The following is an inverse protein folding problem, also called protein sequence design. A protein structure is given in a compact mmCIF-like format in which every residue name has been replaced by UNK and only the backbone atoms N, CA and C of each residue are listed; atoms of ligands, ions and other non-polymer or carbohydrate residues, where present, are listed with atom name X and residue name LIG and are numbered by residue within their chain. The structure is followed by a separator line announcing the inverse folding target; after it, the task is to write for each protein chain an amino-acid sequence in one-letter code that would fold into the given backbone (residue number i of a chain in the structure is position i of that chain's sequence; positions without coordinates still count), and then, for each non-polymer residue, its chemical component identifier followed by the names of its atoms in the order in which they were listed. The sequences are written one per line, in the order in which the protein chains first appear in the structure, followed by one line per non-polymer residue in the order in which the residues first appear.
data_IF_971029786167
#
_entry.id   IF_971029786167
#
_cell.length_a   1.000
_cell.length_b   1.000
_cell.length_c   1.000
_cell.angle_alpha   90.00
_cell.angle_beta   90.00
_cell.angle_gamma   90.00
#
_symmetry.space_group_name_H-M   'P 1'
#
loop_
_entity.id
_entity.type
_entity.pdbx_description
1 polymer ?
#
# COMPACT_ATOMS: atom_id res chain seq x y z
N UNK A 1 24.25 29.21 27.44
CA UNK A 1 23.63 27.83 27.02
C UNK A 1 22.07 28.11 27.17
N UNK A 2 21.26 28.48 26.41
CA UNK A 2 20.02 28.00 26.26
C UNK A 2 19.11 26.90 26.94
N UNK A 3 17.89 27.10 28.40
CA UNK A 3 17.16 25.95 28.39
C UNK A 3 16.36 25.88 27.45
N UNK A 4 16.19 26.61 26.39
CA UNK A 4 15.16 26.14 25.32
C UNK A 4 16.20 25.30 23.73
N UNK A 5 17.27 25.33 23.97
CA UNK A 5 18.47 24.39 22.97
C UNK A 5 17.90 22.48 23.30
N UNK A 6 17.47 22.37 24.68
CA UNK A 6 17.20 20.90 25.13
C UNK A 6 15.57 21.08 24.83
N UNK A 7 15.16 21.76 24.40
CA UNK A 7 13.09 21.16 24.35
C UNK A 7 12.98 21.05 22.53
N UNK A 8 14.05 21.42 21.57
CA UNK A 8 13.72 20.79 20.30
C UNK A 8 14.70 20.04 19.75
N UNK A 9 15.32 19.01 21.00
CA UNK A 9 16.54 18.09 19.94
C UNK A 9 15.63 16.92 20.61
N UNK A 10 14.17 16.77 19.99
CA UNK A 10 13.90 15.58 19.38
C UNK A 10 14.33 14.86 18.19
N UNK A 11 15.39 13.91 18.29
CA UNK A 11 16.14 13.78 17.49
C UNK A 11 14.66 13.23 16.52
N UNK A 12 14.67 13.68 15.74
CA UNK A 12 13.81 12.65 13.88
C UNK A 12 14.89 11.80 14.02
N UNK A 13 14.48 10.92 14.36
CA UNK A 13 14.95 9.17 14.29
C UNK A 13 14.40 9.23 13.23
N UNK A 14 15.32 9.32 12.22
CA UNK A 14 14.57 9.02 10.77
C UNK A 14 13.85 7.67 10.39
N UNK A 15 12.80 7.76 10.10
CA UNK A 15 12.07 6.28 10.11
C UNK A 15 12.86 4.96 8.92
N UNK A 16 13.96 3.98 9.62
CA UNK A 16 14.59 3.70 8.54
C UNK A 16 13.33 2.42 7.95
N UNK A 17 13.08 3.30 6.69
CA UNK A 17 11.99 2.31 5.60
C UNK A 17 13.30 1.89 4.56
N UNK A 18 13.71 0.30 4.33
CA UNK A 18 13.96 -0.69 3.80
C UNK A 18 13.19 -0.49 2.36
N UNK A 19 13.78 0.31 1.34
CA UNK A 19 13.14 0.42 0.07
C UNK A 19 13.36 -1.00 -0.56
N UNK A 20 14.40 -1.75 -0.25
CA UNK A 20 15.13 -2.57 -1.09
C UNK A 20 13.70 -4.13 -0.88
N UNK A 21 13.59 -4.00 0.44
CA UNK A 21 12.28 -4.83 0.56
C UNK A 21 11.03 -4.56 0.09
N UNK A 22 10.80 -3.80 0.02
CA UNK A 22 9.20 -2.75 -0.74
C UNK A 22 9.37 -3.34 -2.17
N UNK A 23 10.40 -3.26 -3.44
CA UNK A 23 10.96 -4.07 -4.41
C UNK A 23 10.75 -2.76 -5.69
N UNK A 24 10.94 -1.77 -5.22
CA UNK A 24 10.55 -0.30 -5.65
C UNK A 24 12.12 0.15 -6.20
N UNK A 25 12.23 0.13 -7.45
CA UNK A 25 13.64 0.74 -7.79
C UNK A 25 13.10 2.67 -8.07
N UNK A 26 13.05 3.40 -6.60
CA UNK A 26 12.45 4.62 -6.43
C UNK A 26 14.16 5.46 -6.77
N UNK A 27 13.95 6.59 -7.17
CA UNK A 27 14.76 7.63 -7.25
C UNK A 27 15.04 8.06 -5.62
N UNK A 28 16.00 8.94 -5.84
CA UNK A 28 16.00 9.21 -4.28
C UNK A 28 15.03 10.00 -3.66
N UNK A 29 14.37 11.25 -4.64
CA UNK A 29 12.94 12.18 -4.48
C UNK A 29 12.14 11.68 -4.44
N UNK A 30 12.04 10.37 -5.10
CA UNK A 30 10.87 9.13 -4.45
C UNK A 30 11.46 8.60 -3.19
N UNK A 31 12.04 8.07 -3.02
CA UNK A 31 12.48 7.61 -1.29
C UNK A 31 12.31 8.60 -0.43
N UNK A 32 12.57 10.03 -0.20
CA UNK A 32 12.42 11.17 0.19
C UNK A 32 11.31 11.45 0.68
N UNK A 33 10.15 11.61 -0.66
CA UNK A 33 8.98 11.65 -0.45
C UNK A 33 8.42 10.77 0.79
N UNK A 34 8.74 9.46 0.40
CA UNK A 34 8.05 8.61 0.98
C UNK A 34 8.50 9.18 2.74
N UNK A 35 9.75 9.13 2.88
CA UNK A 35 9.91 9.25 3.95
C UNK A 35 9.61 10.17 5.02
N UNK A 36 8.98 11.82 4.45
CA UNK A 36 8.77 12.94 4.55
C UNK A 36 7.25 12.41 5.43
N UNK A 37 6.09 11.57 4.00
CA UNK A 37 5.25 11.05 4.17
C UNK A 37 5.35 10.41 5.77
N UNK A 38 5.49 9.11 6.14
CA UNK A 38 5.72 8.09 6.99
C UNK A 38 6.38 9.08 8.14
N UNK A 39 6.49 9.74 8.52
CA UNK A 39 7.42 10.70 9.77
C UNK A 39 5.82 11.57 10.19
N UNK A 40 5.21 11.98 9.24
CA UNK A 40 3.28 12.60 10.06
C UNK A 40 2.49 11.63 10.50
N UNK A 41 1.51 12.34 10.52
CA UNK A 41 0.79 11.83 11.99
C UNK A 41 -0.63 10.69 10.57
N UNK A 42 -1.03 9.68 11.25
CA UNK A 42 -2.65 8.80 10.30
C UNK A 42 -2.92 9.77 9.89
N UNK A 43 -3.45 10.89 10.68
CA UNK A 43 -4.71 11.49 9.83
C UNK A 43 -4.40 12.53 8.52
N UNK A 44 -3.44 13.19 8.73
CA UNK A 44 -2.33 13.83 8.20
C UNK A 44 -2.11 13.13 6.51
N UNK A 45 -1.36 11.77 6.82
CA UNK A 45 -1.12 10.51 5.45
C UNK A 45 -2.51 10.66 5.28
N UNK A 46 -3.22 9.88 6.08
CA UNK A 46 -4.67 9.44 5.53
C UNK A 46 -5.32 11.04 4.63
N UNK A 47 -5.28 12.42 5.30
CA UNK A 47 -5.46 12.97 4.38
C UNK A 47 -5.36 13.37 2.70
N UNK A 48 -3.18 13.33 2.53
CA UNK A 48 -2.78 13.28 1.74
C UNK A 48 -3.05 11.79 0.76
N UNK A 49 -3.36 10.77 1.19
CA UNK A 49 -3.33 9.57 0.56
C UNK A 49 -4.89 10.08 -0.07
N UNK A 50 -6.09 10.55 0.13
CA UNK A 50 -6.93 10.70 -0.42
C UNK A 50 -7.17 11.68 -1.34
N UNK A 51 -6.31 12.96 -0.99
CA UNK A 51 -6.48 13.76 -2.26
C UNK A 51 -5.06 13.28 -3.16
N UNK A 52 -4.16 12.65 -3.13
CA UNK A 52 -3.16 12.54 -4.09
C UNK A 52 -3.90 11.02 -4.64
N UNK A 53 -4.46 10.25 -4.33
CA UNK A 53 -4.99 9.06 -4.94
C UNK A 53 -6.16 9.73 -5.47
N UNK A 54 -7.04 10.11 -5.20
CA UNK A 54 -8.39 10.82 -5.57
C UNK A 54 -7.82 11.47 -6.99
N UNK A 55 -6.59 12.10 -7.17
CA UNK A 55 -6.14 13.18 -8.79
C UNK A 55 -5.60 12.07 -9.85
N UNK A 56 -4.95 10.62 -9.06
CA UNK A 56 -4.59 9.43 -10.19
C UNK A 56 -3.42 9.64 -10.77
N UNK A 57 -2.22 11.15 -10.42
CA UNK A 57 -1.26 11.27 -11.01
C UNK A 57 -0.23 9.76 -10.70
N UNK A 58 0.03 9.58 -11.57
CA UNK A 58 1.17 8.18 -12.16
C UNK A 58 2.23 8.58 -11.04
N UNK A 59 2.80 9.92 -10.86
CA UNK A 59 3.89 10.11 -9.97
C UNK A 59 3.52 9.97 -8.53
N UNK A 60 2.33 9.44 -8.20
CA UNK A 60 2.21 9.37 -7.00
C UNK A 60 2.14 8.20 -6.86
N UNK A 61 2.21 7.18 -7.42
CA UNK A 61 1.44 5.82 -7.85
C UNK A 61 2.64 5.08 -6.34
N UNK A 62 4.22 5.72 -6.04
CA UNK A 62 4.68 4.60 -5.51
C UNK A 62 4.66 4.98 -4.04
N UNK A 63 3.85 6.06 -3.55
CA UNK A 63 3.63 6.77 -2.23
C UNK A 63 2.44 5.25 -2.26
N UNK A 64 1.24 5.53 -2.56
CA UNK A 64 0.26 4.56 -2.41
C UNK A 64 0.86 3.66 -2.63
N UNK A 65 1.22 3.23 -3.54
CA UNK A 65 1.86 1.52 -3.24
C UNK A 65 2.17 1.13 -2.03
N UNK A 66 3.34 2.44 -1.22
CA UNK A 66 4.15 1.94 -0.16
C UNK A 66 2.78 2.18 1.03
N UNK A 67 1.83 3.23 0.65
CA UNK A 67 0.87 3.55 1.63
C UNK A 67 0.07 2.00 1.92
N UNK A 68 -0.24 1.15 0.89
CA UNK A 68 -1.23 0.14 1.15
C UNK A 68 -0.49 -0.70 1.71
N UNK A 69 0.54 -0.95 1.44
CA UNK A 69 1.65 -2.40 1.82
C UNK A 69 2.11 -2.49 2.97
N UNK A 70 2.64 -0.63 3.31
CA UNK A 70 3.79 -0.78 4.54
C UNK A 70 3.48 -0.03 5.70
N UNK A 71 2.20 0.96 5.08
CA UNK A 71 1.82 1.83 6.37
C UNK A 71 1.58 1.38 7.78
N UNK A 72 1.95 1.92 8.53
CA UNK A 72 1.71 1.05 10.41
C UNK A 72 -0.17 1.09 10.56
N UNK A 73 -0.51 2.07 9.67
CA UNK A 73 -2.03 2.12 10.26
C UNK A 73 -2.83 2.01 9.26
N UNK A 74 -3.83 1.12 9.89
CA UNK A 74 -4.64 0.27 8.93
C UNK A 74 -5.74 1.11 8.31
N UNK A 75 -6.17 2.44 8.85
CA UNK A 75 -7.10 3.16 8.07
C UNK A 75 -6.24 4.12 6.70
N UNK A 76 -4.78 4.60 6.86
CA UNK A 76 -4.19 4.59 5.95
C UNK A 76 -4.28 3.73 4.79
N UNK A 77 -3.73 2.64 4.94
CA UNK A 77 -3.73 1.05 3.89
C UNK A 77 -4.88 1.33 3.45
N UNK A 78 -6.14 0.94 4.25
CA UNK A 78 -7.76 0.69 3.73
C UNK A 78 -8.30 2.46 2.52
N UNK A 79 -7.70 3.71 3.01
CA UNK A 79 -7.31 4.91 2.18
C UNK A 79 -6.61 4.65 1.08
N UNK A 80 -6.02 3.87 0.75
CA UNK A 80 -4.59 4.26 -0.27
C UNK A 80 -5.30 2.45 -1.04
N UNK A 81 -5.70 1.74 -0.56
CA UNK A 81 -6.78 0.34 -1.12
C UNK A 81 -7.75 0.52 -2.01
N UNK A 82 -8.50 1.55 -1.75
CA UNK A 82 -10.18 2.17 -2.26
C UNK A 82 -9.50 2.83 -3.56
N UNK A 83 -8.35 3.80 -3.31
CA UNK A 83 -7.72 4.81 -4.86
C UNK A 83 -7.08 3.78 -5.93
N UNK A 84 -6.81 2.49 -5.30
CA UNK A 84 -5.73 2.00 -6.46
C UNK A 84 -6.17 2.06 -7.84
N UNK A 85 -7.58 1.77 -7.91
CA UNK A 85 -7.92 1.68 -9.09
C UNK A 85 -7.58 3.13 -10.57
N UNK A 86 -7.66 4.10 -9.64
CA UNK A 86 -6.76 5.44 -10.28
C UNK A 86 -5.58 5.02 -10.93
N UNK A 87 -5.20 4.34 -10.61
CA UNK A 87 -3.33 4.11 -10.97
C UNK A 87 -3.15 2.61 -11.91
N UNK A 88 -4.38 1.83 -12.37
CA UNK A 88 -4.62 0.75 -12.76
C UNK A 88 -3.61 0.76 -14.40
N UNK A 89 -3.15 2.08 -14.80
CA UNK A 89 -2.49 2.72 -15.98
C UNK A 89 -0.79 2.44 -15.97
N UNK A 90 -0.58 2.54 -14.32
CA UNK A 90 0.63 2.52 -13.91
C UNK A 90 1.74 0.85 -14.47
N UNK A 91 2.88 0.93 -15.08
CA UNK A 91 3.56 0.05 -15.46
C UNK A 91 3.70 -1.52 -14.13
N UNK A 92 3.54 -0.86 -12.77
CA UNK A 92 3.56 -1.29 -11.92
C UNK A 92 2.49 -1.91 -10.81
N UNK A 93 1.62 -1.52 -11.87
CA UNK A 93 -0.34 -1.87 -11.06
C UNK A 93 -0.11 -3.45 -10.68
N UNK A 94 0.43 -4.22 -11.59
CA UNK A 94 0.26 -5.68 -11.52
C UNK A 94 0.84 -6.24 -10.76
N UNK A 95 2.01 -5.68 -10.60
CA UNK A 95 3.29 -6.33 -9.47
C UNK A 95 2.58 -6.14 -8.06
N UNK A 96 2.06 -4.75 -7.63
CA UNK A 96 1.27 -4.44 -6.44
C UNK A 96 0.30 -5.12 -6.39
N UNK A 97 -0.70 -5.71 -7.57
CA UNK A 97 -1.98 -6.66 -7.34
C UNK A 97 -1.18 -8.42 -6.87
N UNK A 98 -0.38 -8.68 -7.55
CA UNK A 98 0.20 -9.83 -7.46
C UNK A 98 0.88 -9.60 -5.65
N UNK A 99 1.53 -8.69 -4.99
CA UNK A 99 1.90 -8.97 -4.07
C UNK A 99 0.64 -8.39 -2.69
N UNK A 100 -0.57 -8.00 -3.58
CA UNK A 100 -1.86 -7.85 -2.57
C UNK A 100 -2.75 -9.62 -2.11
N UNK A 101 -2.14 -10.03 -3.41
CA UNK A 101 -3.06 -11.56 -3.72
C UNK A 101 -1.61 -12.54 -2.76
N UNK A 102 -0.44 -12.01 -1.92
CA UNK A 102 -0.04 -13.08 -1.54
C UNK A 102 -1.16 -13.16 0.07
N UNK A 103 -0.66 -14.26 0.69
CA UNK A 103 -1.61 -15.02 1.68
C UNK A 103 -0.92 -13.94 3.27
N UNK A 104 -1.94 -13.30 4.02
CA UNK A 104 -2.30 -12.37 4.64
C UNK A 104 -1.95 -11.23 4.49
N UNK A 105 -1.36 -10.79 3.29
CA UNK A 105 -1.11 -9.50 2.98
C UNK A 105 -2.79 -8.72 2.80
N UNK A 106 -3.59 -8.49 1.33
CA UNK A 106 -4.70 -8.10 1.30
C UNK A 106 -6.11 -8.48 1.76
N UNK A 107 -5.92 -9.73 2.45
CA UNK A 107 -6.68 -10.83 2.97
C UNK A 107 -6.77 -9.46 4.34
N UNK A 108 -6.24 -9.52 5.43
CA UNK A 108 -6.36 -8.37 6.24
C UNK A 108 -6.91 -7.29 5.92
N UNK A 109 -7.24 -6.78 5.11
CA UNK A 109 -7.50 -5.64 4.39
C UNK A 109 -9.14 -6.02 3.82
N UNK A 110 -9.90 -7.03 4.36
CA UNK A 110 -11.10 -7.57 3.80
C UNK A 110 -12.27 -6.20 4.88
N UNK A 111 -13.16 -5.98 4.03
CA UNK A 111 -14.15 -6.07 2.67
C UNK A 111 -13.28 -5.41 1.67
N UNK A 112 -12.86 -4.18 2.17
CA UNK A 112 -11.84 -3.33 1.04
C UNK A 112 -11.26 -3.77 -0.16
N UNK A 113 -10.15 -4.50 0.36
CA UNK A 113 -9.52 -5.91 -0.87
C UNK A 113 -10.28 -6.31 -1.82
N UNK A 114 -11.16 -7.09 -1.52
CA UNK A 114 -12.35 -7.71 -2.72
C UNK A 114 -12.81 -6.33 -3.82
N UNK A 115 -13.37 -5.50 -2.66
CA UNK A 115 -14.16 -4.27 -3.16
C UNK A 115 -12.93 -3.63 -4.27
N UNK A 116 -11.85 -3.32 -3.91
CA UNK A 116 -10.79 -2.84 -5.13
C UNK A 116 -10.67 -3.94 -5.66
N UNK A 117 -10.22 -5.49 -6.23
CA UNK A 117 -10.28 -6.23 -6.72
C UNK A 117 -11.58 -6.47 -7.98
N UNK A 118 -12.78 -6.03 -7.27
CA UNK A 118 -13.85 -6.21 -8.00
C UNK A 118 -14.00 -4.71 -8.92
N UNK A 119 -13.39 -3.77 -8.77
CA UNK A 119 -13.51 -2.42 -9.17
C UNK A 119 -12.59 -2.23 -10.19
N UNK A 120 -11.47 -3.53 -10.17
CA UNK A 120 -10.83 -3.35 -11.17
C UNK A 120 -10.84 -4.63 -12.23
N UNK A 121 -11.99 -5.44 -11.97
CA UNK A 121 -12.59 -7.00 -13.03
C UNK A 121 -11.50 -7.84 -12.92
N UNK A 122 -10.41 -8.06 -11.71
CA UNK A 122 -10.10 -9.02 -11.16
C UNK A 122 -11.09 -10.03 -10.90
N UNK A 123 -11.77 -9.55 -10.48
CA UNK A 123 -13.02 -10.56 -9.76
C UNK A 123 -14.54 -10.24 -9.95
N UNK A 124 -15.09 -10.76 -9.82
CA UNK A 124 -16.95 -11.08 -10.74
C UNK A 124 -17.46 -10.20 -9.59
N UNK A 125 -18.27 -9.70 -9.78
CA UNK A 125 -19.50 -9.15 -8.07
C UNK A 125 -20.53 -10.11 -7.64
N UNK A 126 -20.30 -11.12 -8.68
CA UNK A 126 -20.97 -12.68 -7.57
C UNK A 126 -19.78 -12.65 -6.66
N UNK A 127 -18.41 -13.14 -7.50
CA UNK A 127 -17.06 -13.86 -6.15
C UNK A 127 -17.35 -12.51 -5.49
N UNK A 128 -17.19 -11.54 -5.53
CA UNK A 128 -16.79 -10.67 -4.07
C UNK A 128 -18.10 -10.72 -3.21
N UNK A 129 -19.52 -10.79 -3.57
CA UNK A 129 -20.61 -10.71 -2.94
C UNK A 129 -20.43 -12.42 -2.07
N UNK A 130 -20.02 -13.19 -2.34
CA UNK A 130 -19.69 -14.26 -1.87
C UNK A 130 -18.04 -14.57 -1.33
N UNK A 131 -17.43 -13.97 -0.93
CA UNK A 131 -16.35 -13.49 -0.34
C UNK A 131 -16.71 -12.50 1.04
N UNK A 132 -17.44 -11.57 0.88
CA UNK A 132 -18.15 -10.70 2.05
C UNK A 132 -18.76 -11.50 2.63
N UNK A 133 -19.67 -12.48 2.38
CA UNK A 133 -20.77 -12.97 3.07
C UNK A 133 -20.35 -14.37 4.14
N UNK A 134 -18.98 -14.12 3.81
CA UNK A 134 -18.04 -15.41 4.21
C UNK A 134 -18.21 -16.84 3.99
N UNK A 135 -19.20 -17.18 2.68
CA UNK A 135 -18.69 -18.39 1.82
C UNK A 135 -17.25 -18.19 1.75
N UNK A 136 -16.58 -19.37 2.17
CA UNK A 136 -15.21 -19.61 2.18
C UNK A 136 -14.76 -19.66 0.34
N UNK A 137 -13.87 -19.05 0.24
CA UNK A 137 -13.27 -19.51 -1.11
C UNK A 137 -12.76 -21.00 -1.02
N UNK A 138 -12.69 -21.71 -1.82
CA UNK A 138 -11.81 -22.75 -1.34
C UNK A 138 -10.18 -22.40 -0.68
N UNK A 139 -9.87 -22.25 0.03
CA UNK A 139 -8.28 -21.59 0.50
C UNK A 139 -7.23 -22.40 -0.67
N UNK A 140 -7.29 -21.98 -2.01
CA UNK A 140 -5.94 -22.84 -2.55
C UNK A 140 -4.78 -22.49 -1.65
N UNK A 141 -4.06 -23.46 -1.31
CA UNK A 141 -3.51 -23.18 0.03
C UNK A 141 -1.85 -22.49 -0.82
N UNK A 142 -2.39 -21.01 -1.25
CA UNK A 142 -1.22 -20.44 -2.09
C UNK A 142 -0.32 -19.91 -0.83
N UNK A 143 1.38 -21.07 -1.13
CA UNK A 143 2.44 -19.99 -0.49
C UNK A 143 3.03 -18.97 -1.21
N UNK A 144 3.45 -18.33 0.22
CA UNK A 144 3.30 -16.83 0.13
C UNK A 144 4.65 -16.61 -1.11
N UNK A 145 5.05 -15.69 -2.08
CA UNK A 145 6.03 -15.89 -3.09
C UNK A 145 7.26 -15.20 -2.20
N UNK A 146 8.22 -15.96 -2.38
CA UNK A 146 9.77 -15.97 -1.52
C UNK A 146 10.38 -14.21 -2.53
N UNK A 147 10.24 -14.29 -3.77
CA UNK A 147 10.65 -13.31 -4.60
C UNK A 147 10.31 -12.39 -5.50
N UNK A 148 10.58 -11.62 -5.95
CA UNK A 148 9.74 -10.74 -7.30
C UNK A 148 10.57 -12.06 -8.66
N UNK A 149 10.95 -12.64 -8.60
CA UNK A 149 11.21 -13.80 -9.36
C UNK A 149 10.46 -14.84 -10.16
N UNK A 150 9.86 -15.29 -8.32
CA UNK A 150 8.83 -16.61 -8.54
C UNK A 150 7.48 -15.86 -9.00
N UNK A 151 7.00 -14.23 -8.69
CA UNK A 151 6.25 -13.77 -9.50
C UNK A 151 6.34 -13.66 -11.28
N UNK A 152 7.75 -13.84 -11.59
CA UNK A 152 7.54 -13.81 -13.09
C UNK A 152 7.15 -15.39 -13.85
N UNK A 153 7.11 -16.33 -12.98
CA UNK A 153 7.36 -17.62 -13.42
C UNK A 153 5.52 -18.14 -13.60
N UNK A 154 4.64 -17.13 -13.59
CA UNK A 154 2.79 -16.91 -13.69
C UNK A 154 2.38 -16.29 -14.35
#
# INVERSE_FOLDING_TARGET
MGFFDKIFSKKNKALKIDFADVGLNLTDSGKESIRKFANRNDKERMGDIMMLGDKGDPNFFYLIYYAVLFDSDKNVRFAALKRLHNFKDNPNFEILIKKLGEPNVGEELEPYYSMMLSRIDKISGTEFKDRINGKPEQKINRTPLKNLDEARKF
#
